data_IF_176477187027
#
_entry.id   IF_176477187027
#
_cell.length_a   1.000
_cell.length_b   1.000
_cell.length_c   1.000
_cell.angle_alpha   90.00
_cell.angle_beta   90.00
_cell.angle_gamma   90.00
#
_symmetry.space_group_name_H-M   'P 1'
#
loop_
_entity.id
_entity.type
_entity.pdbx_description
1 polymer ?
#
# COMPACT_ATOMS: atom_id res chain seq x y z
N UNK A 1 12.95 -8.79 -3.88
CA UNK A 1 10.97 -9.02 -4.65
C UNK A 1 11.69 -10.40 -5.23
N UNK A 2 11.12 -11.74 -5.03
CA UNK A 2 11.14 -12.45 -5.99
C UNK A 2 10.43 -12.37 -7.40
N UNK A 3 10.21 -12.71 -8.63
CA UNK A 3 10.19 -13.09 -9.69
C UNK A 3 8.26 -13.00 -9.39
N UNK A 4 7.36 -13.59 -9.05
CA UNK A 4 6.40 -13.66 -8.75
C UNK A 4 5.79 -12.78 -8.15
N UNK A 5 6.36 -12.43 -6.50
CA UNK A 5 5.76 -11.13 -6.08
C UNK A 5 6.06 -10.03 -6.68
N UNK A 6 6.91 -9.92 -7.62
CA UNK A 6 7.20 -8.72 -8.00
C UNK A 6 6.25 -8.15 -9.36
N UNK A 7 6.29 -9.44 -10.15
CA UNK A 7 4.49 -9.58 -11.02
C UNK A 7 3.52 -8.83 -10.33
N UNK A 8 2.68 -9.83 -9.62
CA UNK A 8 1.54 -9.35 -8.35
C UNK A 8 1.60 -7.92 -8.14
N UNK A 9 2.48 -7.54 -7.54
CA UNK A 9 2.85 -5.90 -7.10
C UNK A 9 2.65 -5.17 -8.07
N UNK A 10 3.06 -5.15 -9.81
CA UNK A 10 3.16 -4.34 -10.81
C UNK A 10 1.53 -4.92 -11.54
N UNK A 11 1.15 -6.02 -11.18
CA UNK A 11 -0.28 -5.91 -12.16
C UNK A 11 -1.36 -4.75 -10.80
N UNK A 12 -1.16 -5.36 -9.68
CA UNK A 12 -1.78 -4.65 -8.39
C UNK A 12 -1.41 -2.96 -8.89
N UNK A 13 -0.75 -2.16 -8.73
CA UNK A 13 -0.04 -1.22 -9.24
C UNK A 13 -0.50 -0.54 -10.63
N UNK A 14 -0.28 -1.18 -11.55
CA UNK A 14 -0.83 -1.18 -13.33
C UNK A 14 -2.30 -0.84 -12.57
N UNK A 15 -3.28 -1.44 -11.94
CA UNK A 15 -4.79 -1.45 -12.06
C UNK A 15 -5.49 -0.17 -11.39
N UNK A 16 -4.29 -0.05 -10.24
CA UNK A 16 -4.28 1.28 -9.27
C UNK A 16 -4.44 2.57 -10.18
N UNK A 17 -3.29 2.41 -10.98
CA UNK A 17 -3.23 3.69 -11.65
C UNK A 17 -3.86 4.23 -12.49
N UNK A 18 -4.54 3.04 -13.26
CA UNK A 18 -5.09 2.62 -14.23
C UNK A 18 -6.55 3.34 -13.58
N UNK A 19 -7.17 3.09 -12.19
CA UNK A 19 -8.32 3.54 -11.80
C UNK A 19 -8.40 4.90 -11.19
N UNK A 20 -6.95 5.35 -11.20
CA UNK A 20 -6.44 6.65 -10.30
C UNK A 20 -6.53 7.43 -11.87
N UNK A 21 -6.39 7.11 -13.01
CA UNK A 21 -6.44 7.94 -14.06
C UNK A 21 -7.88 8.08 -15.06
N UNK A 22 -8.97 7.23 -14.33
CA UNK A 22 -9.91 7.05 -14.58
C UNK A 22 -10.65 8.07 -13.28
N UNK A 23 -10.70 8.74 -12.57
CA UNK A 23 -10.46 8.87 -11.38
C UNK A 23 -11.70 8.29 -10.18
N UNK A 24 -11.76 6.53 -10.45
CA UNK A 24 -12.56 5.79 -9.66
C UNK A 24 -11.49 5.61 -8.65
N UNK A 25 -10.96 6.61 -7.52
CA UNK A 25 -10.39 6.23 -6.41
C UNK A 25 -10.54 5.53 -5.32
N UNK A 26 -12.28 4.82 -5.47
CA UNK A 26 -12.55 3.86 -4.48
C UNK A 26 -11.75 2.52 -4.85
N UNK A 27 -11.80 2.39 -6.41
CA UNK A 27 -11.30 1.49 -7.13
C UNK A 27 -9.51 1.48 -7.27
N UNK A 28 -9.08 2.70 -7.06
CA UNK A 28 -7.72 2.71 -7.33
C UNK A 28 -7.16 2.45 -5.74
N UNK A 29 -7.89 2.61 -4.61
CA UNK A 29 -7.38 2.21 -3.36
C UNK A 29 -7.36 1.36 -2.83
N UNK A 30 -8.16 0.30 -3.30
CA UNK A 30 -8.60 -0.87 -3.13
C UNK A 30 -7.09 -2.17 -3.95
N UNK A 31 -7.05 -1.40 -5.22
CA UNK A 31 -5.54 -1.51 -5.36
C UNK A 31 -4.53 -1.44 -4.35
N UNK A 32 -4.31 -0.07 -4.14
CA UNK A 32 -2.94 0.27 -3.25
C UNK A 32 -2.81 -0.49 -2.18
N UNK A 33 -4.26 -0.84 -1.59
CA UNK A 33 -4.00 -1.85 -0.55
C UNK A 33 -3.55 -3.17 -0.69
N UNK A 34 -3.50 -3.31 -1.55
CA UNK A 34 -3.38 -4.82 -2.15
C UNK A 34 -1.95 -4.82 -2.44
N UNK A 35 -1.33 -3.42 -3.18
CA UNK A 35 0.05 -3.73 -3.59
C UNK A 35 0.80 -3.40 -2.31
N UNK A 36 0.43 -2.75 -1.10
CA UNK A 36 0.82 -2.13 -0.04
C UNK A 36 1.10 -3.59 0.79
N UNK A 37 0.31 -4.55 0.96
CA UNK A 37 0.75 -5.66 1.64
C UNK A 37 1.39 -6.39 0.83
N UNK A 38 1.90 -6.51 -1.16
CA UNK A 38 2.30 -7.30 -1.48
C UNK A 38 4.23 -6.34 -1.85
N UNK A 39 3.93 -5.43 -1.13
CA UNK A 39 5.25 -4.33 -1.39
C UNK A 39 5.56 -4.32 0.54
N UNK A 40 4.86 -5.01 1.39
CA UNK A 40 4.82 -4.40 2.82
C UNK A 40 6.61 -4.99 3.09
N UNK A 41 7.16 -5.86 2.86
CA UNK A 41 8.78 -6.32 3.25
C UNK A 41 10.12 -5.97 2.19
N UNK A 42 9.32 -4.50 1.67
CA UNK A 42 10.02 -3.98 0.35
C UNK A 42 10.19 -2.64 0.85
N UNK A 43 10.96 -2.45 1.43
CA UNK A 43 11.19 -0.96 2.05
C UNK A 43 10.87 0.57 0.43
N UNK A 44 10.69 -0.14 -0.27
CA UNK A 44 10.99 0.52 -1.96
C UNK A 44 9.54 0.42 -2.51
N UNK A 45 9.01 -0.81 -2.76
CA UNK A 45 7.49 -1.01 -2.83
C UNK A 45 6.25 -0.27 -1.89
N UNK A 46 6.85 -0.72 -0.57
CA UNK A 46 6.24 -0.61 0.55
C UNK A 46 5.84 1.11 0.44
N UNK A 47 6.86 1.82 0.39
CA UNK A 47 6.89 3.43 0.08
C UNK A 47 6.17 4.20 -0.96
N UNK A 48 6.41 3.48 -1.96
CA UNK A 48 5.74 3.79 -3.38
C UNK A 48 4.10 3.55 -3.06
N UNK A 49 4.01 2.21 -2.45
CA UNK A 49 2.14 2.56 -2.17
C UNK A 49 1.96 3.72 -1.46
N UNK A 50 2.51 3.23 -0.21
CA UNK A 50 2.11 5.32 0.67
C UNK A 50 2.09 6.42 -0.37
N UNK A 51 3.16 6.06 -1.05
CA UNK A 51 2.99 7.69 -2.09
C UNK A 51 1.78 7.50 -2.90
N UNK A 52 1.50 6.47 -3.53
CA UNK A 52 0.08 6.52 -4.38
C UNK A 52 -1.13 6.64 -3.66
N UNK A 53 -1.01 6.43 -2.99
CA UNK A 53 -2.01 6.69 -1.30
C UNK A 53 -2.32 7.88 -1.32
N UNK A 54 -1.40 8.35 -1.18
CA UNK A 54 -1.23 10.19 -0.70
C UNK A 54 -1.64 10.82 -1.65
N UNK A 55 -1.10 10.13 -2.97
CA UNK A 55 -1.66 11.02 -4.37
C UNK A 55 -3.34 10.77 -4.46
N UNK A 56 -3.75 9.78 -3.89
CA UNK A 56 -5.37 9.70 -3.83
C UNK A 56 -5.97 10.66 -2.91
N UNK A 57 -5.17 10.76 -1.59
CA UNK A 57 -5.85 11.83 -0.47
C UNK A 57 -6.15 13.38 -0.92
N UNK A 58 -4.57 13.42 -1.89
CA UNK A 58 -5.24 15.12 -2.87
C UNK A 58 -5.67 15.24 -3.59
N UNK A 59 -5.65 14.16 -4.09
CA UNK A 59 -7.16 14.28 -5.19
C UNK A 59 -8.57 14.46 -4.63
N UNK A 60 -9.05 13.48 -3.59
CA UNK A 60 -10.56 13.54 -2.58
C UNK A 60 -10.40 14.44 -1.53
N UNK A 61 -9.48 15.26 -1.70
CA UNK A 61 -9.43 16.34 -0.37
C UNK A 61 -9.38 16.06 0.80
N UNK A 62 -8.69 14.39 1.57
CA UNK A 62 -8.59 13.88 2.07
C UNK A 62 -7.41 14.47 2.96
N UNK A 63 -7.30 15.69 3.92
CA UNK A 63 -6.49 15.93 4.45
C UNK A 63 -5.66 14.71 5.62
N UNK A 64 -7.01 14.45 6.29
CA UNK A 64 -6.22 13.12 6.96
C UNK A 64 -5.65 11.50 6.50
N UNK A 65 -5.69 11.35 4.83
CA UNK A 65 -5.39 10.67 4.42
C UNK A 65 -3.49 11.07 4.44
N UNK A 66 -3.47 12.52 3.75
CA UNK A 66 -1.97 12.66 2.91
C UNK A 66 -1.78 13.05 4.76
N UNK A 67 -1.91 13.57 5.67
CA UNK A 67 -0.35 13.39 6.70
C UNK A 67 -0.32 12.24 7.01
N UNK A 68 -1.41 11.32 7.42
CA UNK A 68 -1.25 9.81 7.54
C UNK A 68 -0.08 9.23 6.66
N UNK A 69 -0.26 9.27 5.43
CA UNK A 69 0.65 8.31 4.48
C UNK A 69 1.95 9.64 4.68
N UNK A 70 2.07 10.70 4.95
CA UNK A 70 3.63 11.60 4.92
C UNK A 70 4.12 11.02 6.35
N UNK A 71 3.14 10.58 7.31
CA UNK A 71 4.01 10.21 8.76
C UNK A 71 4.57 8.69 8.61
N UNK A 72 3.66 8.08 8.01
CA UNK A 72 3.69 6.37 7.26
C UNK A 72 5.24 6.63 6.73
N UNK A 73 5.39 6.93 5.46
CA UNK A 73 6.53 7.51 4.85
C UNK A 73 8.43 7.82 5.56
N UNK A 74 7.41 8.56 6.59
CA UNK A 74 8.85 9.34 7.55
C UNK A 74 9.53 7.97 8.61
N UNK A 75 8.08 7.50 8.68
CA UNK A 75 8.32 5.98 10.24
C UNK A 75 9.10 4.81 9.71
N UNK A 76 8.51 4.75 8.56
CA UNK A 76 9.15 3.70 7.19
C UNK A 76 10.73 3.55 6.66
N UNK A 77 10.78 4.86 6.68
CA UNK A 77 12.32 5.28 6.44
C UNK A 77 13.39 5.19 7.70
N UNK A 78 12.90 5.30 9.06
CA UNK A 78 13.88 5.53 10.47
C UNK A 78 13.20 4.33 11.23
N UNK A 79 11.87 3.74 10.88
CA UNK A 79 11.96 2.45 11.84
C UNK A 79 11.90 1.07 10.56
N UNK A 80 12.56 0.98 9.67
CA UNK A 80 12.92 0.45 8.49
C UNK A 80 13.59 -0.98 8.79
N UNK A 81 13.83 -1.80 10.27
CA UNK A 81 13.97 -2.93 10.39
C UNK A 81 13.17 -3.64 11.71
N UNK A 82 11.76 -3.13 12.29
CA UNK A 82 11.98 -3.26 13.33
C UNK A 82 10.65 -4.26 13.24
N UNK A 83 9.68 -4.02 12.44
CA UNK A 83 8.66 -5.34 12.15
C UNK A 83 7.62 -4.68 11.29
N UNK A 84 7.07 -5.17 10.17
CA UNK A 84 6.10 -4.96 9.04
C UNK A 84 4.70 -5.70 9.76
N UNK A 85 3.38 -5.55 9.77
CA UNK A 85 2.54 -5.99 10.50
C UNK A 85 1.78 -6.87 9.39
N UNK A 86 2.16 -7.97 8.84
CA UNK A 86 1.19 -8.25 7.95
C UNK A 86 -0.03 -8.69 7.71
N UNK A 87 -0.08 -8.25 6.27
CA UNK A 87 -1.47 -7.90 5.64
C UNK A 87 -2.41 -6.68 6.13
N UNK A 88 -1.84 -5.72 6.67
CA UNK A 88 -1.83 -4.47 7.36
C UNK A 88 -2.36 -3.70 5.71
N UNK A 89 -3.51 -3.31 5.73
CA UNK A 89 -3.67 -2.31 4.56
C UNK A 89 -3.26 -1.12 4.17
N UNK A 90 -2.57 -0.31 4.94
CA UNK A 90 -1.71 0.99 4.97
C UNK A 90 -2.45 2.21 4.96
N UNK A 91 -3.87 2.08 4.57
CA UNK A 91 -5.12 3.37 4.69
C UNK A 91 -4.82 3.48 5.97
N UNK A 92 -5.24 5.08 6.40
CA UNK A 92 -5.24 5.81 7.46
C UNK A 92 -6.27 5.64 8.49
N UNK A 93 -7.23 4.91 8.36
CA UNK A 93 -8.80 3.97 8.74
C UNK A 93 -8.21 3.41 9.58
N UNK A 94 -6.87 2.42 9.22
CA UNK A 94 -6.39 1.37 10.51
C UNK A 94 -4.94 1.73 11.40
N UNK A 95 -4.82 1.18 12.41
CA UNK A 95 -3.80 1.36 13.01
C UNK A 95 -2.87 0.65 12.28
N UNK A 96 -1.44 1.29 12.11
CA UNK A 96 -0.39 1.19 11.09
C UNK A 96 0.56 0.27 12.00
N UNK A 97 -0.23 -0.57 13.18
CA UNK A 97 0.41 -1.60 14.28
C UNK A 97 -0.32 -2.70 13.99
N UNK A 98 -1.72 -2.95 13.25
CA UNK A 98 -2.61 -3.93 13.64
C UNK A 98 -2.37 -4.99 12.26
N UNK A 99 -1.84 -6.16 12.58
CA UNK A 99 -1.89 -7.33 11.57
C UNK A 99 -3.73 -7.43 11.35
N UNK A 100 -3.67 -7.83 9.84
CA UNK A 100 -4.94 -8.50 9.36
C UNK A 100 -4.66 -9.79 8.39
N UNK A 101 -5.52 -10.15 8.12
CA UNK A 101 -6.03 -11.60 7.37
C UNK A 101 -4.93 -10.79 5.92
N UNK A 102 -4.49 -11.46 5.19
CA UNK A 102 -4.02 -11.29 3.66
C UNK A 102 -5.10 -12.47 2.92
N UNK A 103 -5.76 -11.28 1.74
CA UNK A 103 -6.61 -12.00 1.00
C UNK A 103 -5.77 -13.07 0.29
N UNK A 104 -6.88 -14.55 0.28
CA UNK A 104 -6.39 -15.54 -0.02
C UNK A 104 -5.57 -15.87 -1.66
N UNK A 105 -5.70 -14.61 -2.43
CA UNK A 105 -4.96 -14.51 -3.39
C UNK A 105 -3.58 -14.10 -3.81
N UNK A 106 -3.52 -13.36 -2.31
CA UNK A 106 -2.18 -12.92 -2.44
C UNK A 106 -1.45 -13.89 -1.58
N UNK A 107 -1.54 -14.72 -0.94
CA UNK A 107 -1.14 -15.67 -0.08
C UNK A 107 0.03 -16.55 -0.64
N UNK A 108 -0.25 -16.70 -1.63
CA UNK A 108 0.75 -17.70 -2.51
C UNK A 108 2.00 -16.85 -2.83
N UNK A 109 2.14 -15.30 -3.08
CA UNK A 109 3.28 -14.76 -3.12
C UNK A 109 4.05 -14.32 -2.45
N UNK A 110 3.48 -15.35 -0.87
CA UNK A 110 4.25 -13.87 0.32
C UNK A 110 4.73 -15.17 0.83
N UNK A 111 4.86 -16.42 0.39
CA UNK A 111 5.42 -17.67 0.82
C UNK A 111 6.97 -17.24 1.12
#
# INVERSE_FOLDING_TARGET
>A
MNSELKKAFNTEMILAKTSYKKADYTTAFYNLERTHILGQSYIIAHTYSHWWMCKIGFKTHNAKEIIGQFARMAASIVFSRIWVPLGNTGGTNVSPFKPMPIPDDLKRFLS
#
